data_IF_275704039760
#
_entry.id   IF_275704039760
#
_cell.length_a   1.000
_cell.length_b   1.000
_cell.length_c   1.000
_cell.angle_alpha   90.00
_cell.angle_beta   90.00
_cell.angle_gamma   90.00
#
_symmetry.space_group_name_H-M   'P 1'
#
loop_
_entity.id
_entity.type
_entity.pdbx_description
1 polymer ?
#
# COMPACT_ATOMS: atom_id res chain seq x y z
N UNK A 1 1.26 -0.50 6.30
CA UNK A 1 1.88 -0.44 7.47
C UNK A 1 0.46 0.29 8.59
N UNK A 2 0.45 -0.31 9.61
CA UNK A 2 -0.34 0.41 10.52
C UNK A 2 0.40 1.27 11.35
N UNK A 3 -0.22 2.69 11.69
CA UNK A 3 0.48 3.51 13.32
C UNK A 3 -0.60 3.92 14.16
N UNK A 4 -1.41 2.23 14.52
CA UNK A 4 -2.36 2.18 15.98
C UNK A 4 -1.07 3.09 17.15
N UNK A 5 0.17 2.07 16.69
CA UNK A 5 1.44 2.22 17.65
C UNK A 5 1.53 3.77 18.00
N UNK A 6 2.05 4.52 19.09
CA UNK A 6 1.60 5.84 19.29
C UNK A 6 3.33 5.66 18.93
N UNK A 7 4.43 4.91 18.82
CA UNK A 7 5.50 5.14 18.18
C UNK A 7 5.94 5.47 17.73
N UNK A 8 4.91 4.66 16.51
CA UNK A 8 5.43 4.78 15.05
C UNK A 8 4.39 5.36 14.33
N UNK A 9 3.61 6.84 14.67
CA UNK A 9 2.63 7.55 14.26
C UNK A 9 3.59 8.96 14.00
N UNK A 10 4.80 9.33 14.19
CA UNK A 10 6.03 10.22 14.23
C UNK A 10 6.37 9.85 12.85
N UNK A 11 6.67 8.43 12.50
CA UNK A 11 7.63 7.55 11.74
C UNK A 11 7.09 6.89 10.37
N UNK A 12 5.92 7.12 10.49
CA UNK A 12 5.15 6.28 10.15
C UNK A 12 4.99 6.18 8.47
N UNK A 13 5.06 7.74 7.81
CA UNK A 13 5.42 7.93 6.21
C UNK A 13 6.61 7.86 6.11
N UNK A 14 7.68 7.61 6.89
CA UNK A 14 9.27 7.46 6.44
C UNK A 14 9.24 6.25 5.64
N UNK A 15 8.94 5.02 5.59
CA UNK A 15 8.52 4.26 4.86
C UNK A 15 7.88 4.54 3.11
N UNK A 16 7.38 5.11 3.26
CA UNK A 16 6.51 5.60 1.87
C UNK A 16 7.39 6.18 1.14
N UNK A 17 7.69 7.58 2.10
CA UNK A 17 8.49 8.79 1.21
C UNK A 17 10.22 8.20 1.01
N UNK A 18 11.05 7.90 2.01
CA UNK A 18 12.37 7.67 1.90
C UNK A 18 12.72 6.34 1.16
N UNK A 19 11.41 5.16 0.95
CA UNK A 19 11.72 3.32 0.55
C UNK A 19 10.60 3.59 -1.24
N UNK A 20 9.95 3.71 -0.71
CA UNK A 20 8.97 3.15 -1.45
C UNK A 20 8.74 4.19 -2.88
N UNK A 21 8.68 5.93 -2.48
CA UNK A 21 8.70 6.95 -3.12
C UNK A 21 10.17 6.37 -4.66
N UNK A 22 11.21 6.07 -3.47
CA UNK A 22 12.51 6.00 -4.31
C UNK A 22 12.69 5.16 -5.01
N UNK A 23 12.23 4.12 -4.89
CA UNK A 23 12.50 2.42 -5.12
C UNK A 23 11.47 2.04 -6.08
N UNK A 24 10.34 3.24 -6.52
CA UNK A 24 9.08 2.32 -6.81
C UNK A 24 9.77 1.82 -8.20
N UNK A 25 10.34 2.48 -8.74
CA UNK A 25 10.85 2.23 -10.39
C UNK A 25 11.79 1.55 -10.84
N UNK A 26 12.47 0.78 -9.63
CA UNK A 26 13.91 0.36 -9.73
C UNK A 26 13.77 -0.99 -9.56
N UNK A 27 13.69 -2.02 -8.61
CA UNK A 27 13.54 -3.56 -7.84
C UNK A 27 12.74 -3.77 -6.94
N UNK A 28 12.57 -5.16 -6.91
CA UNK A 28 11.47 -5.22 -5.99
C UNK A 28 12.47 -5.71 -4.69
N UNK A 29 13.57 -6.51 -4.78
CA UNK A 29 14.94 -6.80 -4.05
C UNK A 29 15.10 -5.65 -3.50
N UNK A 30 15.45 -4.35 -3.41
CA UNK A 30 16.30 -3.34 -2.90
C UNK A 30 14.74 -3.09 -2.32
N UNK A 31 13.92 -2.79 -3.14
CA UNK A 31 12.50 -2.60 -2.01
C UNK A 31 12.30 -3.09 -0.87
N UNK A 32 12.31 -4.41 -0.94
CA UNK A 32 12.17 -5.16 0.19
C UNK A 32 13.27 -5.20 1.36
N UNK A 33 14.03 -5.23 0.78
CA UNK A 33 15.68 -5.11 1.79
C UNK A 33 15.82 -3.72 2.33
N UNK A 34 15.23 -2.18 1.75
CA UNK A 34 15.55 -1.39 2.38
C UNK A 34 14.68 -1.06 3.70
N UNK A 35 13.14 -1.53 2.94
CA UNK A 35 11.85 -1.51 3.87
C UNK A 35 12.17 -2.32 5.07
N UNK A 36 12.90 -3.84 4.75
CA UNK A 36 13.09 -4.70 6.30
C UNK A 36 14.18 -3.90 6.79
N UNK A 37 15.28 -3.21 6.44
CA UNK A 37 16.44 -2.27 7.45
C UNK A 37 15.53 -0.52 7.96
N UNK A 38 14.70 -0.59 7.64
CA UNK A 38 14.05 0.96 7.34
C UNK A 38 13.87 0.70 9.24
N UNK A 39 14.19 1.74 10.14
CA UNK A 39 14.02 1.94 11.87
C UNK A 39 12.77 1.91 11.61
N UNK A 40 11.66 2.23 10.75
CA UNK A 40 10.17 2.38 11.33
C UNK A 40 9.78 0.79 10.93
N UNK A 41 9.98 0.22 10.15
CA UNK A 41 9.85 -1.44 10.30
C UNK A 41 10.26 -1.82 11.01
N UNK A 42 11.70 -1.82 11.37
CA UNK A 42 12.76 -2.55 12.73
C UNK A 42 11.59 -2.27 14.35
N UNK A 43 11.53 -1.31 14.23
CA UNK A 43 10.57 -0.78 15.47
C UNK A 43 8.91 -1.00 15.56
N UNK A 44 8.14 -1.46 14.15
CA UNK A 44 6.92 -1.76 14.59
C UNK A 44 6.86 -3.17 14.12
N UNK A 45 7.67 -3.76 14.12
CA UNK A 45 7.55 -5.52 13.96
C UNK A 45 8.68 -5.79 15.32
N UNK A 46 9.37 -4.95 16.26
CA UNK A 46 9.94 -4.92 16.81
C UNK A 46 11.10 -5.81 17.02
N UNK A 47 11.61 -6.00 15.53
CA UNK A 47 13.18 -6.56 15.34
C UNK A 47 14.58 -6.14 15.56
N UNK A 48 14.20 -4.49 16.17
CA UNK A 48 15.25 -4.25 16.90
C UNK A 48 15.83 -4.39 18.07
N UNK A 49 14.88 -5.54 18.53
CA UNK A 49 14.53 -6.13 20.14
C UNK A 49 15.31 -7.93 20.03
N UNK A 50 15.08 -8.19 18.88
CA UNK A 50 15.25 -9.19 18.35
C UNK A 50 16.87 -9.74 18.77
N UNK A 51 17.29 -10.72 18.84
CA UNK A 51 18.56 -11.32 19.64
C UNK A 51 18.79 -12.62 18.97
N UNK A 52 19.55 -13.34 18.70
CA UNK A 52 20.19 -14.70 18.88
C UNK A 52 20.44 -15.48 20.12
N UNK A 53 19.45 -16.49 20.53
CA UNK A 53 19.36 -17.09 21.80
C UNK A 53 20.68 -17.66 21.28
N UNK A 54 21.78 -18.04 20.41
CA UNK A 54 23.06 -18.54 20.58
C UNK A 54 24.31 -17.40 20.50
N UNK A 55 23.51 -16.47 20.39
CA UNK A 55 24.86 -14.65 20.12
C UNK A 55 25.35 -14.87 21.66
N UNK A 56 26.46 -13.97 21.98
CA UNK A 56 27.04 -13.60 22.43
C UNK A 56 26.05 -12.65 23.68
N UNK A 57 25.54 -11.54 23.38
CA UNK A 57 23.98 -11.05 23.98
C UNK A 57 22.77 -11.90 24.38
N UNK A 58 22.75 -12.59 23.74
CA UNK A 58 21.54 -13.84 23.86
C UNK A 58 22.12 -14.40 25.57
N UNK A 59 23.23 -15.28 25.19
CA UNK A 59 23.35 -15.93 26.49
C UNK A 59 23.38 -15.52 27.45
N UNK A 60 24.05 -14.03 27.91
CA UNK A 60 24.79 -13.07 28.79
C UNK A 60 22.87 -12.65 29.20
N UNK A 61 22.60 -12.32 28.52
CA UNK A 61 20.96 -11.67 28.51
C UNK A 61 19.91 -12.33 28.95
N UNK A 62 19.74 -14.07 28.73
CA UNK A 62 18.53 -14.93 28.85
C UNK A 62 17.51 -13.90 27.64
N UNK A 63 17.21 -13.76 26.48
CA UNK A 63 16.91 -12.92 25.47
C UNK A 63 16.50 -14.00 24.43
N UNK A 64 15.33 -14.27 23.97
CA UNK A 64 14.98 -14.84 22.94
C UNK A 64 14.74 -13.41 21.43
N UNK A 65 14.56 -14.94 20.40
CA UNK A 65 13.69 -14.07 19.11
C UNK A 65 12.83 -13.91 19.45
N UNK A 66 12.42 -12.79 18.34
CA UNK A 66 11.35 -12.07 18.14
C UNK A 66 11.13 -12.61 16.34
N UNK A 67 10.12 -13.36 16.23
CA UNK A 67 9.98 -13.83 15.10
C UNK A 67 9.12 -12.68 14.17
N UNK A 68 8.42 -11.86 14.55
CA UNK A 68 7.46 -10.92 13.53
C UNK A 68 7.80 -10.24 12.10
N UNK A 69 9.06 -9.87 12.46
CA UNK A 69 9.43 -9.35 10.96
C UNK A 69 9.56 -10.08 9.73
N UNK A 70 10.39 -11.57 10.31
CA UNK A 70 10.32 -12.75 9.31
C UNK A 70 9.10 -13.35 8.77
N UNK A 71 7.95 -13.17 9.96
CA UNK A 71 7.05 -14.20 9.68
C UNK A 71 5.93 -12.79 8.88
N UNK A 72 5.84 -11.80 8.74
CA UNK A 72 5.56 -10.81 8.11
C UNK A 72 6.28 -10.71 6.72
N UNK A 73 7.53 -10.85 6.47
CA UNK A 73 8.45 -10.80 5.11
C UNK A 73 7.81 -12.42 4.62
N UNK A 74 7.72 -13.42 4.95
CA UNK A 74 7.10 -14.86 4.51
C UNK A 74 5.48 -14.33 4.04
N UNK A 75 4.80 -14.36 4.94
CA UNK A 75 3.27 -14.10 4.98
C UNK A 75 2.50 -13.12 3.58
N UNK A 76 3.29 -11.68 4.36
CA UNK A 76 2.67 -10.33 3.73
C UNK A 76 3.23 -9.74 2.49
N UNK A 77 4.76 -9.93 2.54
CA UNK A 77 5.44 -9.09 2.06
C UNK A 77 6.56 -10.00 0.92
N UNK A 78 6.23 -11.46 0.61
CA UNK A 78 7.06 -12.00 -0.32
C UNK A 78 5.85 -12.95 -0.73
N UNK A 79 6.38 -14.50 -0.11
CA UNK A 79 5.37 -15.85 -0.66
C UNK A 79 3.81 -15.80 -0.21
N UNK A 80 2.88 -15.06 0.25
CA UNK A 80 1.91 -15.06 0.43
C UNK A 80 1.16 -16.14 1.78
N UNK A 81 0.52 -16.22 2.01
CA UNK A 81 -0.37 -17.04 3.23
C UNK A 81 -0.06 -18.22 3.41
N UNK A 82 -0.44 -18.63 1.68
CA UNK A 82 -0.40 -19.74 0.84
C UNK A 82 0.84 -20.29 0.30
N UNK A 83 1.99 -19.30 0.92
CA UNK A 83 3.43 -19.30 -0.56
C UNK A 83 4.18 -20.62 0.30
N UNK A 84 4.02 -21.39 1.13
CA UNK A 84 4.55 -23.06 1.06
C UNK A 84 5.85 -22.88 1.82
N UNK A 85 5.52 -22.04 2.99
CA UNK A 85 6.67 -22.04 4.26
C UNK A 85 5.66 -22.58 5.24
N UNK A 86 7.11 -23.14 6.10
CA UNK A 86 6.79 -23.53 7.68
C UNK A 86 6.64 -22.96 8.80
N UNK A 87 6.62 -23.00 9.68
CA UNK A 87 7.10 -21.99 11.01
C UNK A 87 8.37 -22.66 11.16
N UNK A 88 9.18 -23.71 10.87
CA UNK A 88 10.85 -23.62 11.00
C UNK A 88 11.64 -22.50 10.23
N UNK A 89 10.73 -22.34 8.89
CA UNK A 89 11.44 -21.28 7.78
C UNK A 89 11.23 -19.64 8.31
N UNK A 90 10.21 -19.48 9.44
CA UNK A 90 9.71 -18.33 10.17
C UNK A 90 11.24 -17.97 11.35
N UNK A 91 11.43 -19.27 11.69
CA UNK A 91 11.85 -18.91 12.57
C UNK A 91 13.93 -19.08 12.23
N UNK A 92 13.88 -20.07 11.25
CA UNK A 92 15.18 -19.30 10.33
C UNK A 92 15.64 -18.16 10.13
N UNK A 93 14.76 -17.92 9.24
CA UNK A 93 14.93 -16.60 9.02
C UNK A 93 14.90 -15.55 10.26
N UNK A 94 14.44 -15.60 11.27
CA UNK A 94 14.05 -14.62 12.27
C UNK A 94 15.75 -15.01 12.72
N UNK A 95 15.78 -15.75 12.83
CA UNK A 95 17.79 -15.95 13.19
C UNK A 95 18.58 -15.25 12.42
N UNK A 96 18.15 -15.31 11.25
CA UNK A 96 18.96 -14.39 10.50
C UNK A 96 19.35 -12.83 10.18
N UNK A 97 17.58 -12.30 10.75
CA UNK A 97 17.59 -11.53 10.98
C UNK A 97 18.36 -10.51 12.22
N UNK A 98 18.42 -11.45 13.32
CA UNK A 98 18.84 -11.04 14.43
C UNK A 98 19.90 -10.31 13.89
N UNK A 99 20.15 -9.12 15.07
CA UNK A 99 21.05 -7.98 15.03
C UNK A 99 21.11 -7.07 14.09
N UNK A 100 19.78 -6.75 13.90
CA UNK A 100 19.67 -5.50 12.79
C UNK A 100 18.63 -4.78 13.52
N UNK A 101 18.97 -4.03 13.58
CA UNK A 101 18.42 -2.77 15.01
C UNK A 101 18.76 -1.33 14.18
N UNK A 102 18.12 -0.82 15.55
CA UNK A 102 17.81 0.84 15.64
C UNK A 102 18.65 1.51 16.46
N UNK A 103 19.93 2.38 16.22
CA UNK A 103 20.60 3.37 17.12
C UNK A 103 19.88 4.73 17.13
N UNK A 104 19.74 4.85 18.44
CA UNK A 104 19.15 6.12 18.86
C UNK A 104 19.63 7.17 19.14
N UNK A 105 20.96 6.91 19.15
CA UNK A 105 22.00 8.38 19.23
C UNK A 105 21.98 8.96 18.26
N UNK A 106 21.73 10.12 18.95
CA UNK A 106 21.65 11.77 18.28
C UNK A 106 22.56 11.55 17.23
N UNK A 107 24.13 11.03 17.09
CA UNK A 107 24.81 11.51 15.99
C UNK A 107 24.72 10.62 14.97
N UNK A 108 24.14 9.54 15.40
CA UNK A 108 23.95 8.41 14.07
C UNK A 108 22.26 7.66 14.35
N UNK A 109 21.59 8.67 14.33
CA UNK A 109 20.31 7.63 14.53
C UNK A 109 19.86 6.97 13.49
N UNK A 110 19.51 5.82 13.33
CA UNK A 110 19.25 4.91 12.22
C UNK A 110 19.48 3.32 12.40
N UNK A 111 19.40 2.52 10.74
CA UNK A 111 20.02 1.51 10.99
C UNK A 111 21.40 1.13 11.45
N UNK A 112 21.58 0.26 12.19
CA UNK A 112 22.79 -0.67 12.40
C UNK A 112 22.51 -2.14 12.55
N UNK A 113 23.55 -3.03 12.28
CA UNK A 113 24.12 -4.47 12.57
C UNK A 113 24.55 -4.49 13.76
N UNK A 114 24.13 -5.16 14.19
CA UNK A 114 25.57 -5.42 15.72
C UNK A 114 25.49 -6.39 15.95
N UNK A 115 26.54 -7.18 15.41
CA UNK A 115 26.77 -8.43 15.64
C UNK A 115 26.99 -9.27 16.77
N UNK A 116 27.27 -8.94 17.97
CA UNK A 116 26.87 -9.31 19.40
C UNK A 116 25.35 -10.16 19.56
N UNK A 117 24.61 -9.18 18.95
CA UNK A 117 23.47 -9.48 19.06
C UNK A 117 22.96 -10.82 18.07
N UNK A 118 23.43 -10.79 16.65
CA UNK A 118 23.39 -11.82 15.85
C UNK A 118 23.65 -13.49 16.10
N UNK A 119 22.33 -14.43 15.77
CA UNK A 119 22.36 -15.34 15.49
C UNK A 119 24.01 -15.88 15.04
N UNK A 120 24.51 -17.02 15.41
CA UNK A 120 25.76 -17.68 14.83
C UNK A 120 25.04 -18.62 13.90
N UNK A 121 25.97 -19.15 12.80
CA UNK A 121 25.51 -20.72 12.37
C UNK A 121 24.86 -20.36 11.30
N UNK A 122 24.64 -21.60 10.62
CA UNK A 122 24.07 -20.80 8.79
C UNK A 122 22.62 -21.49 9.54
N UNK A 123 21.60 -20.83 8.72
CA UNK A 123 20.21 -20.91 8.82
C UNK A 123 19.51 -21.51 7.46
N UNK A 124 18.30 -22.57 7.33
CA UNK A 124 17.95 -23.10 5.95
C UNK A 124 16.49 -22.62 5.92
N UNK A 125 16.14 -21.44 4.87
CA UNK A 125 14.87 -21.16 4.45
C UNK A 125 14.54 -21.64 3.69
N UNK A 126 13.54 -22.33 3.07
CA UNK A 126 12.69 -23.02 1.80
C UNK A 126 14.17 -23.77 2.16
N UNK A 127 14.45 -24.75 2.63
CA UNK A 127 15.56 -25.85 1.57
C UNK A 127 16.67 -25.29 1.51
N UNK A 128 16.83 -23.99 0.95
CA UNK A 128 18.67 -23.16 1.04
C UNK A 128 18.91 -22.98 1.96
N UNK A 129 19.98 -23.13 2.59
CA UNK A 129 21.02 -22.96 3.37
C UNK A 129 21.83 -21.48 3.34
N UNK A 130 21.80 -20.87 3.94
CA UNK A 130 23.05 -19.58 4.27
C UNK A 130 23.80 -19.79 5.19
N UNK A 131 25.34 -19.53 4.81
CA UNK A 131 25.98 -19.51 5.52
C UNK A 131 27.45 -18.41 5.78
N UNK A 132 26.85 -17.60 5.15
CA UNK A 132 27.51 -15.69 4.98
C UNK A 132 27.48 -15.41 6.53
N UNK A 133 28.53 -14.85 7.04
CA UNK A 133 28.77 -14.48 8.05
C UNK A 133 27.93 -13.25 7.66
N UNK A 134 27.77 -12.67 9.50
CA UNK A 134 26.70 -11.33 9.98
C UNK A 134 25.78 -10.80 9.03
N UNK A 135 25.54 -9.77 8.62
CA UNK A 135 24.29 -9.01 7.87
C UNK A 135 24.09 -9.74 6.57
N UNK A 136 25.37 -10.40 6.17
CA UNK A 136 25.03 -10.90 4.19
C UNK A 136 24.44 -11.65 4.58
N UNK A 137 24.03 -12.77 5.63
CA UNK A 137 23.44 -13.93 5.81
C UNK A 137 22.00 -13.55 5.70
N UNK A 138 21.32 -12.65 6.28
CA UNK A 138 19.95 -11.85 5.93
C UNK A 138 19.77 -11.49 4.63
N UNK A 139 21.25 -10.49 4.18
CA UNK A 139 20.70 -9.68 3.03
C UNK A 139 20.80 -10.53 1.82
N UNK A 140 21.39 -11.83 1.40
CA UNK A 140 21.23 -12.70 0.59
C UNK A 140 19.55 -13.87 0.71
N UNK A 141 19.79 -13.82 2.02
CA UNK A 141 17.97 -15.05 2.11
C UNK A 141 17.02 -13.46 1.54
N UNK A 142 16.80 -12.59 1.68
CA UNK A 142 15.82 -11.76 1.73
C UNK A 142 15.47 -11.03 -0.02
N UNK A 143 17.06 -11.26 -0.84
CA UNK A 143 17.22 -10.90 -2.11
C UNK A 143 17.08 -12.84 -2.59
N UNK A 144 16.95 -13.52 -2.18
CA UNK A 144 16.63 -14.84 -2.89
C UNK A 144 15.07 -14.97 -2.68
N UNK A 145 14.35 -14.73 -1.43
CA UNK A 145 13.01 -14.37 -0.97
C UNK A 145 12.27 -13.46 -2.77
N UNK A 146 13.12 -12.68 -2.53
CA UNK A 146 12.32 -11.44 -3.54
C UNK A 146 12.15 -12.22 -4.86
N UNK A 147 13.24 -12.96 -5.30
CA UNK A 147 12.88 -13.68 -6.51
C UNK A 147 12.81 -14.98 -7.12
N UNK A 148 11.96 -15.02 -5.50
CA UNK A 148 10.99 -16.74 -5.15
C UNK A 148 10.01 -16.47 -6.15
N UNK A 149 9.40 -18.05 -7.13
CA UNK A 149 8.34 -17.79 -8.13
C UNK A 149 7.02 -17.12 -7.30
N UNK A 150 6.87 -18.00 -5.54
CA UNK A 150 5.96 -17.38 -5.03
C UNK A 150 5.74 -16.66 -5.04
N UNK A 151 6.78 -15.37 -4.70
CA UNK A 151 6.75 -13.85 -4.31
C UNK A 151 6.29 -13.17 -5.60
N UNK A 152 7.03 -13.23 -6.70
CA UNK A 152 6.55 -12.96 -8.27
C UNK A 152 4.91 -12.89 -8.33
N UNK A 153 4.69 -14.48 -8.29
CA UNK A 153 3.13 -15.01 -8.78
C UNK A 153 2.02 -14.16 -7.61
N UNK A 154 2.75 -13.94 -6.16
CA UNK A 154 1.78 -13.28 -4.78
C UNK A 154 1.62 -11.81 -5.45
N UNK A 155 2.74 -11.11 -5.91
CA UNK A 155 2.62 -9.59 -6.10
C UNK A 155 1.93 -9.31 -7.31
N UNK A 156 2.33 -9.94 -7.71
CA UNK A 156 2.08 -9.76 -9.45
C UNK A 156 0.49 -9.62 -9.53
N UNK A 157 -0.29 -11.16 -8.97
CA UNK A 157 -1.46 -11.26 -8.54
C UNK A 157 -2.67 -10.00 -7.68
N UNK A 158 -1.39 -9.43 -6.64
CA UNK A 158 -1.83 -8.56 -5.84
C UNK A 158 -2.07 -7.07 -7.24
N UNK A 159 -1.39 -6.93 -7.45
CA UNK A 159 -1.14 -6.15 -9.04
C UNK A 159 -2.37 -6.24 -9.47
N UNK A 160 -2.59 -6.90 -10.65
CA UNK A 160 -3.81 -7.53 -11.11
C UNK A 160 -5.16 -7.32 -10.42
N UNK A 161 -5.20 -7.81 -9.32
CA UNK A 161 -6.80 -7.68 -8.81
C UNK A 161 -6.75 -6.59 -7.94
N UNK A 162 -5.85 -5.42 -7.78
CA UNK A 162 -6.11 -4.16 -7.26
C UNK A 162 -6.42 -3.29 -8.51
N UNK A 163 -6.02 -3.37 -9.66
CA UNK A 163 -6.28 -2.48 -10.59
C UNK A 163 -7.53 -2.92 -11.83
N UNK A 164 -7.68 -4.73 -11.54
CA UNK A 164 -8.66 -4.64 -12.90
C UNK A 164 -9.25 -6.27 -12.38
N UNK A 165 -9.35 -6.54 -10.60
CA UNK A 165 -10.15 -7.25 -10.11
C UNK A 165 -9.66 -8.58 -10.05
N UNK A 166 -10.38 -9.49 -9.73
CA UNK A 166 -10.16 -11.29 -9.92
C UNK A 166 -10.66 -11.91 -11.25
N UNK A 167 -9.98 -12.83 -11.43
CA UNK A 167 -10.30 -13.59 -13.25
C UNK A 167 -9.16 -13.63 -13.64
N UNK A 168 -8.05 -12.64 -13.76
CA UNK A 168 -7.36 -12.64 -14.88
C UNK A 168 -5.90 -13.30 -14.77
N UNK A 169 -6.22 -14.37 -14.42
CA UNK A 169 -5.02 -15.98 -14.51
C UNK A 169 -3.69 -15.68 -15.25
N UNK A 170 -4.32 -15.52 -16.81
CA UNK A 170 -3.28 -15.21 -17.78
C UNK A 170 -2.50 -14.06 -17.76
N UNK A 171 -2.58 -12.94 -17.40
CA UNK A 171 -2.50 -11.67 -17.05
C UNK A 171 -1.27 -12.15 -16.16
N UNK A 172 -1.67 -12.37 -15.04
CA UNK A 172 -0.56 -13.02 -13.70
C UNK A 172 0.35 -13.64 -14.30
N UNK A 173 0.12 -14.91 -14.76
CA UNK A 173 0.58 -15.49 -15.10
C UNK A 173 1.55 -15.12 -16.34
N UNK A 174 1.93 -13.89 -16.86
CA UNK A 174 1.99 -13.15 -18.17
C UNK A 174 2.82 -12.23 -17.57
N UNK A 175 2.80 -11.58 -15.85
CA UNK A 175 3.41 -10.73 -15.19
C UNK A 175 4.22 -11.47 -14.05
N UNK A 176 4.18 -12.85 -14.05
CA UNK A 176 5.43 -13.29 -13.51
C UNK A 176 6.42 -13.84 -14.29
N UNK A 177 6.00 -14.22 -15.53
CA UNK A 177 7.24 -14.23 -16.23
C UNK A 177 8.56 -13.23 -16.53
N UNK A 178 7.24 -12.14 -17.02
CA UNK A 178 8.04 -10.96 -16.82
C UNK A 178 9.20 -10.46 -15.61
N UNK A 179 8.41 -10.66 -14.50
CA UNK A 179 8.84 -10.22 -13.23
C UNK A 179 10.06 -10.97 -13.29
N UNK A 180 10.03 -12.58 -13.39
CA UNK A 180 11.40 -13.98 -13.31
C UNK A 180 12.18 -13.05 -14.44
N UNK A 181 11.94 -13.38 -15.62
CA UNK A 181 12.96 -12.73 -16.53
C UNK A 181 13.86 -11.37 -16.48
N UNK A 182 13.41 -10.73 -15.44
CA UNK A 182 13.60 -9.37 -15.53
C UNK A 182 14.24 -9.27 -13.68
N UNK A 183 14.46 -10.59 -12.90
CA UNK A 183 14.89 -10.44 -11.65
C UNK A 183 14.14 -9.48 -10.88
N UNK A 184 12.76 -9.49 -10.96
CA UNK A 184 12.16 -8.05 -9.95
C UNK A 184 12.25 -6.82 -10.16
N UNK A 185 13.02 -6.49 -11.56
CA UNK A 185 12.45 -5.01 -12.11
C UNK A 185 11.24 -4.69 -12.28
N UNK A 186 10.86 -3.60 -11.86
CA UNK A 186 9.63 -3.27 -11.56
C UNK A 186 8.82 -2.70 -12.37
N UNK A 187 9.64 -1.45 -13.51
CA UNK A 187 8.86 -1.06 -14.55
C UNK A 187 8.53 -2.26 -15.95
N UNK A 188 9.68 -3.07 -16.30
CA UNK A 188 8.71 -3.99 -17.23
C UNK A 188 7.28 -4.28 -16.27
N UNK A 189 7.17 -4.82 -15.24
CA UNK A 189 5.87 -5.76 -14.62
C UNK A 189 4.67 -4.36 -15.18
N UNK A 190 5.57 -2.76 -14.40
CA UNK A 190 4.18 -2.54 -14.76
C UNK A 190 3.80 -2.13 -16.12
N UNK A 191 5.09 -1.51 -16.95
CA UNK A 191 4.40 -1.73 -18.57
C UNK A 191 3.20 -2.61 -18.81
N UNK A 192 3.63 -3.81 -19.04
CA UNK A 192 2.96 -5.28 -18.93
C UNK A 192 1.48 -5.16 -18.48
N UNK A 193 1.48 -4.40 -17.61
CA UNK A 193 -0.05 -4.39 -16.26
C UNK A 193 -0.79 -3.18 -17.25
N UNK A 194 0.02 -2.09 -17.51
CA UNK A 194 -1.13 -0.83 -18.16
C UNK A 194 -0.91 -1.09 -19.59
N UNK A 195 -0.48 -2.06 -20.61
CA UNK A 195 -0.29 -2.25 -21.79
C UNK A 195 -1.35 -3.44 -21.98
N UNK A 196 -1.69 -4.20 -20.99
CA UNK A 196 -2.71 -5.33 -21.27
C UNK A 196 -4.44 -4.83 -21.74
N UNK A 197 -5.14 -6.31 -22.21
CA UNK A 197 -5.78 -5.85 -23.35
C UNK A 197 -6.85 -5.09 -22.28
N UNK A 198 -6.91 -5.62 -20.75
CA UNK A 198 -8.18 -5.06 -20.39
C UNK A 198 -8.14 -3.36 -19.94
N UNK A 199 -6.74 -2.92 -20.09
CA UNK A 199 -7.05 -1.36 -20.15
C UNK A 199 -7.79 -0.75 -21.06
N UNK A 200 -8.48 -1.30 -21.77
CA UNK A 200 -9.69 -0.67 -22.63
C UNK A 200 -10.75 -1.47 -22.71
N UNK A 201 -11.17 -1.85 -21.17
CA UNK A 201 -12.51 -2.90 -21.41
C UNK A 201 -13.77 -1.77 -20.87
N UNK A 202 -14.31 -2.27 -21.19
CA UNK A 202 -15.68 -1.35 -21.03
C UNK A 202 -16.04 -1.75 -19.57
N UNK A 203 -15.79 -2.99 -19.31
CA UNK A 203 -16.46 -3.28 -17.72
C UNK A 203 -15.68 -2.31 -16.65
N UNK A 204 -16.56 -2.23 -15.52
CA UNK A 204 -16.62 -1.45 -14.77
C UNK A 204 -15.88 -2.13 -13.92
N UNK A 205 -14.26 -2.50 -13.96
CA UNK A 205 -13.50 -3.54 -13.03
C UNK A 205 -13.24 -3.06 -11.55
N UNK A 206 -13.32 -2.06 -11.32
CA UNK A 206 -12.99 -2.04 -9.51
C UNK A 206 -13.83 -0.59 -9.42
N UNK A 207 -14.10 -0.88 -7.87
CA UNK A 207 -15.01 0.10 -7.28
C UNK A 207 -13.53 1.29 -6.64
N UNK A 208 -14.00 2.50 -6.82
CA UNK A 208 -12.98 3.30 -6.01
C UNK A 208 -12.80 3.46 -4.57
N UNK A 209 -11.54 2.63 -4.42
CA UNK A 209 -11.29 2.92 -2.77
C UNK A 209 -11.88 4.04 -2.00
N UNK A 210 -11.90 4.20 -0.67
CA UNK A 210 -12.28 5.45 0.02
C UNK A 210 -11.54 7.09 -0.31
N UNK A 211 -10.15 6.27 -0.07
CA UNK A 211 -9.30 7.35 -0.71
C UNK A 211 -9.21 7.64 -1.69
N UNK A 212 -9.28 7.39 -2.62
CA UNK A 212 -9.02 7.22 -4.44
C UNK A 212 -10.29 7.90 -4.56
N UNK A 213 -11.56 7.77 -4.40
CA UNK A 213 -12.47 8.65 -4.70
C UNK A 213 -12.40 9.72 -4.56
N UNK A 214 -12.05 9.68 -2.78
CA UNK A 214 -12.22 11.49 -2.00
C UNK A 214 -10.96 12.40 -2.81
N UNK A 215 -10.01 11.68 -2.94
CA UNK A 215 -8.49 12.22 -3.95
C UNK A 215 -9.24 12.75 -5.60
N UNK A 216 -10.33 11.77 -6.67
CA UNK A 216 -10.76 12.13 -7.53
C UNK A 216 -11.78 13.42 -7.01
N UNK A 217 -12.61 13.38 -6.14
CA UNK A 217 -13.52 13.97 -5.71
C UNK A 217 -12.97 15.64 -5.85
N UNK A 218 -12.12 15.88 -5.15
CA UNK A 218 -11.16 16.77 -4.85
C UNK A 218 -10.14 17.31 -6.09
N UNK A 219 -9.51 16.60 -6.61
CA UNK A 219 -8.96 16.75 -8.12
C UNK A 219 -10.14 17.14 -9.05
N UNK A 220 -11.20 16.44 -8.98
CA UNK A 220 -12.67 16.53 -9.97
C UNK A 220 -12.78 18.66 -9.63
N UNK A 221 -12.64 18.81 -8.42
CA UNK A 221 -13.06 20.41 -8.44
C UNK A 221 -12.19 21.09 -8.32
N UNK A 222 -10.53 20.72 -8.32
CA UNK A 222 -9.55 21.67 -8.34
C UNK A 222 -9.77 22.50 -6.72
N UNK A 223 -10.16 21.63 -6.08
CA UNK A 223 -10.36 21.76 -4.55
C UNK A 223 -9.31 21.06 -3.69
N UNK A 224 -8.55 22.40 -2.86
CA UNK A 224 -7.74 21.61 -1.69
C UNK A 224 -7.86 22.07 -0.63
N UNK A 225 -8.55 20.52 0.68
CA UNK A 225 -8.79 21.33 1.79
C UNK A 225 -7.96 21.71 2.81
N UNK A 226 -8.15 22.13 4.03
CA UNK A 226 -7.14 21.72 4.86
C UNK A 226 -6.53 20.79 5.57
N UNK A 227 -5.42 19.97 5.73
CA UNK A 227 -5.09 18.98 5.94
C UNK A 227 -6.39 18.12 7.37
N UNK A 228 -6.93 18.85 8.18
CA UNK A 228 -6.94 18.88 9.20
C UNK A 228 -8.75 17.94 8.53
N UNK A 229 -9.27 18.44 7.97
CA UNK A 229 -10.81 18.68 7.05
C UNK A 229 -10.36 16.93 6.32
N UNK A 230 -9.42 16.95 5.44
CA UNK A 230 -8.77 15.66 4.78
C UNK A 230 -8.95 14.53 5.62
N UNK A 231 -8.37 14.52 7.03
CA UNK A 231 -8.08 13.40 7.75
C UNK A 231 -9.25 13.02 8.20
N UNK A 232 -10.09 14.22 8.54
CA UNK A 232 -11.07 14.30 9.18
C UNK A 232 -12.63 13.12 8.03
N UNK A 233 -12.33 13.56 7.07
CA UNK A 233 -12.95 13.11 5.59
C UNK A 233 -12.57 11.84 5.28
N UNK A 234 -11.64 11.56 4.99
CA UNK A 234 -10.75 9.73 5.12
C UNK A 234 -11.15 9.15 6.55
N UNK A 235 -11.45 9.65 7.94
CA UNK A 235 -11.57 8.69 9.18
C UNK A 235 -13.26 8.78 8.88
N UNK A 236 -14.03 9.57 8.27
CA UNK A 236 -15.66 9.29 8.23
C UNK A 236 -15.45 8.23 7.02
N UNK A 237 -15.08 7.93 6.29
CA UNK A 237 -15.22 7.22 5.36
C UNK A 237 -14.37 5.78 5.34
N UNK A 238 -13.77 5.34 6.66
CA UNK A 238 -13.41 4.17 7.18
C UNK A 238 -11.67 3.85 6.34
N UNK A 239 -11.13 5.11 6.34
CA UNK A 239 -9.92 4.97 5.58
C UNK A 239 -8.99 6.03 6.14
N UNK A 240 -8.62 6.17 7.30
CA UNK A 240 -7.87 6.95 7.40
C UNK A 240 -6.15 7.17 7.87
N UNK A 241 -5.39 8.01 7.07
CA UNK A 241 -4.18 7.20 6.87
C UNK A 241 -3.49 7.11 7.84
N UNK A 242 -2.78 5.70 7.51
CA UNK A 242 -1.86 5.15 8.48
C UNK A 242 -2.83 4.11 9.55
N UNK A 243 -3.93 3.91 9.39
CA UNK A 243 -5.16 3.60 10.71
C UNK A 243 -5.82 2.03 10.24
N UNK A 244 -4.96 1.28 9.48
CA UNK A 244 -5.49 0.75 8.88
C UNK A 244 -5.84 -1.22 9.95
N UNK A 245 -5.34 -0.77 11.27
CA UNK A 245 -5.47 -1.39 11.98
C UNK A 245 -4.43 -3.12 12.00
N UNK A 246 -3.97 -3.33 11.10
CA UNK A 246 -3.12 -4.57 10.49
C UNK A 246 -1.67 -3.99 9.85
N UNK A 247 -0.99 -4.96 9.66
CA UNK A 247 0.64 -5.06 9.18
C UNK A 247 0.10 -5.41 7.60
N UNK A 248 -1.06 -5.90 6.98
CA UNK A 248 -1.49 -6.41 5.66
C UNK A 248 -1.98 -4.94 5.60
N UNK A 249 -2.09 -3.66 5.99
CA UNK A 249 -2.98 -2.31 4.90
C UNK A 249 -4.73 -2.75 4.90
N UNK A 250 -4.80 -1.79 4.39
CA UNK A 250 -6.52 -1.73 3.95
C UNK A 250 -6.50 -2.93 3.01
N UNK A 251 -7.71 -3.84 3.17
CA UNK A 251 -8.54 -4.15 2.16
C UNK A 251 -8.33 -4.27 0.81
N UNK A 252 -8.26 -5.26 -0.12
CA UNK A 252 -8.49 -4.49 -1.56
C UNK A 252 -9.73 -4.83 -2.34
N UNK A 253 -10.87 -5.71 -1.88
CA UNK A 253 -11.61 -6.02 -2.28
C UNK A 253 -12.69 -4.84 -2.31
N UNK A 254 -13.81 -4.85 -3.45
CA UNK A 254 -14.64 -4.28 -3.59
C UNK A 254 -15.80 -3.92 -2.43
N UNK A 255 -16.17 -5.42 -2.54
CA UNK A 255 -17.37 -5.29 -1.26
C UNK A 255 -16.90 -4.77 0.13
N UNK A 256 -15.46 -4.30 0.61
CA UNK A 256 -15.40 -3.60 1.43
C UNK A 256 -15.75 -2.18 1.43
N UNK A 257 -16.27 -2.00 0.58
CA UNK A 257 -16.43 -0.07 0.12
C UNK A 257 -17.55 0.02 -0.09
N UNK A 258 -18.41 -0.79 -0.89
CA UNK A 258 -19.91 -0.61 -1.40
C UNK A 258 -20.84 -0.96 -0.74
N UNK A 259 -20.62 -0.82 0.77
CA UNK A 259 -21.83 -1.34 1.71
C UNK A 259 -22.72 -0.07 1.68
N UNK A 260 -24.23 -0.39 1.99
CA UNK A 260 -25.19 0.77 1.97
C UNK A 260 -24.63 2.01 3.04
N UNK A 261 -23.66 1.73 4.14
CA UNK A 261 -23.32 2.40 5.49
C UNK A 261 -22.12 3.30 4.10
N UNK A 262 -20.76 2.48 3.89
CA UNK A 262 -20.14 3.28 3.55
C UNK A 262 -20.77 4.44 2.16
N UNK A 263 -21.69 3.65 1.21
CA UNK A 263 -22.19 5.08 0.60
C UNK A 263 -22.98 6.27 1.00
N UNK A 264 -23.71 6.26 2.04
CA UNK A 264 -23.95 7.11 3.04
C UNK A 264 -22.88 7.89 3.14
N UNK A 265 -21.59 7.29 3.85
CA UNK A 265 -20.30 7.96 4.26
C UNK A 265 -19.82 8.98 3.22
N UNK A 266 -19.65 8.11 1.52
CA UNK A 266 -19.36 9.06 0.68
C UNK A 266 -20.74 10.41 0.20
N UNK A 267 -21.69 9.64 0.48
CA UNK A 267 -22.64 11.40 0.30
C UNK A 267 -22.70 11.93 0.98
N UNK A 268 -22.08 12.22 2.30
CA UNK A 268 -22.04 12.68 3.75
C UNK A 268 -20.87 14.19 3.20
N UNK A 269 -19.69 13.27 2.68
CA UNK A 269 -18.80 13.59 2.36
C UNK A 269 -19.14 14.79 1.15
N UNK A 270 -19.66 14.14 0.46
CA UNK A 270 -19.45 15.09 -1.12
C UNK A 270 -20.61 16.10 -0.54
N UNK A 271 -21.29 15.90 0.27
CA UNK A 271 -22.29 17.26 0.83
C UNK A 271 -21.57 18.60 1.28
N UNK A 272 -20.59 17.71 2.48
CA UNK A 272 -19.68 18.46 3.15
C UNK A 272 -18.92 19.35 2.02
N UNK A 273 -17.92 18.69 1.33
CA UNK A 273 -17.44 19.09 0.07
C UNK A 273 -17.96 20.09 -0.90
N UNK A 274 -18.88 19.49 -1.34
CA UNK A 274 -19.37 20.30 -2.21
C UNK A 274 -19.95 21.98 -1.50
N UNK A 275 -20.46 22.07 -0.50
CA UNK A 275 -20.68 23.23 0.48
C UNK A 275 -19.27 23.88 0.35
N UNK A 276 -18.45 23.49 0.45
CA UNK A 276 -16.68 24.11 0.04
C UNK A 276 -16.25 24.78 -0.69
N UNK A 277 -16.95 23.73 -2.27
CA UNK A 277 -16.30 23.87 -3.51
C UNK A 277 -16.79 25.17 -3.62
N UNK A 278 -18.63 25.50 -3.72
CA UNK A 278 -19.51 26.29 -4.05
C UNK A 278 -19.34 27.31 -3.42
N UNK A 279 -18.85 27.32 -2.09
CA UNK A 279 -17.86 28.71 -1.79
C UNK A 279 -17.44 29.08 -2.31
N UNK A 280 -16.14 28.80 -2.12
CA UNK A 280 -15.01 28.95 -3.30
C UNK A 280 -15.15 29.42 -4.75
N UNK A 281 -16.44 28.82 -5.21
CA UNK A 281 -16.65 29.42 -6.63
C UNK A 281 -17.49 30.69 -6.47
N UNK A 282 -18.06 31.17 -5.59
CA UNK A 282 -18.75 32.16 -5.07
C UNK A 282 -17.41 33.06 -4.79
N UNK A 283 -16.86 32.78 -3.98
CA UNK A 283 -15.80 33.67 -3.45
C UNK A 283 -15.19 34.10 -4.35
N UNK A 284 -14.77 33.73 -5.71
CA UNK A 284 -14.14 33.61 -6.81
C UNK A 284 -14.97 34.14 -7.95
N UNK A 285 -16.07 34.66 -7.31
CA UNK A 285 -17.21 34.58 -9.13
C UNK A 285 -17.31 33.73 -10.01
N UNK A 286 -16.99 32.60 -9.60
CA UNK A 286 -17.39 31.63 -11.04
C UNK A 286 -18.62 31.20 -11.03
N UNK A 287 -19.16 31.34 -12.26
CA UNK A 287 -20.53 31.18 -12.10
C UNK A 287 -20.50 29.30 -11.96
N UNK A 288 -21.25 28.59 -11.06
CA UNK A 288 -21.02 27.32 -10.46
C UNK A 288 -21.27 25.87 -11.63
N UNK A 289 -22.41 26.35 -12.47
CA UNK A 289 -22.93 25.38 -13.40
C UNK A 289 -21.90 25.65 -14.65
N UNK A 290 -21.64 26.44 -15.35
CA UNK A 290 -20.11 26.41 -16.11
C UNK A 290 -18.85 25.65 -15.61
N UNK A 291 -18.69 25.84 -14.34
CA UNK A 291 -17.44 25.02 -13.66
C UNK A 291 -17.80 23.42 -13.86
N UNK A 292 -19.15 22.98 -13.30
CA UNK A 292 -19.70 22.16 -13.35
C UNK A 292 -19.51 20.95 -14.67
N UNK A 293 -20.33 22.33 -16.16
CA UNK A 293 -19.71 21.53 -17.32
C UNK A 293 -18.37 21.22 -17.40
N UNK A 294 -17.19 21.90 -17.08
CA UNK A 294 -15.88 22.38 -17.86
C UNK A 294 -15.42 21.08 -16.90
N UNK A 295 -15.92 20.70 -15.33
CA UNK A 295 -16.03 19.32 -14.56
C UNK A 295 -16.03 18.11 -15.73
N UNK A 296 -17.47 18.08 -16.27
CA UNK A 296 -17.79 16.75 -16.42
C UNK A 296 -17.34 16.88 -17.98
N UNK A 297 -16.66 17.85 -18.51
CA UNK A 297 -16.07 17.91 -20.24
C UNK A 297 -14.73 16.95 -19.72
N UNK A 298 -14.02 17.34 -18.55
CA UNK A 298 -12.41 17.27 -18.24
C UNK A 298 -12.64 15.57 -17.88
N UNK A 299 -13.55 15.40 -16.56
CA UNK A 299 -13.88 13.74 -16.76
C UNK A 299 -14.14 13.06 -17.70
N UNK A 300 -15.50 13.26 -18.78
CA UNK A 300 -15.60 12.01 -19.59
C UNK A 300 -15.63 12.64 -21.09
N UNK A 301 -15.68 13.57 -21.43
CA UNK A 301 -15.51 14.48 -22.65
C UNK A 301 -16.81 13.84 -23.38
N UNK A 302 -16.53 13.30 -24.29
CA UNK A 302 -18.16 12.57 -25.43
C UNK A 302 -18.65 11.63 -24.35
N UNK A 303 -17.92 10.59 -23.40
CA UNK A 303 -18.14 9.15 -23.03
C UNK A 303 -19.18 9.40 -21.52
N UNK A 304 -19.87 10.47 -21.37
CA UNK A 304 -20.86 10.61 -20.35
C UNK A 304 -22.01 10.42 -20.15
N UNK A 305 -22.60 9.74 -19.21
CA UNK A 305 -23.40 9.03 -19.11
C UNK A 305 -25.12 9.58 -19.32
N UNK A 306 -25.60 9.65 -20.36
CA UNK A 306 -26.73 10.65 -20.01
C UNK A 306 -27.70 10.50 -18.99
N UNK A 307 -27.39 8.92 -18.49
CA UNK A 307 -28.48 9.09 -17.22
C UNK A 307 -27.56 10.29 -16.03
N UNK A 308 -26.45 10.03 -16.13
CA UNK A 308 -25.67 11.52 -15.17
C UNK A 308 -26.49 12.41 -15.28
N UNK A 309 -26.40 12.96 -16.57
CA UNK A 309 -26.56 14.21 -17.20
C UNK A 309 -27.99 14.59 -16.70
N UNK A 310 -29.22 13.81 -16.89
CA UNK A 310 -30.46 13.24 -16.47
C UNK A 310 -30.79 14.08 -15.40
N UNK A 311 -30.18 13.02 -14.50
CA UNK A 311 -29.58 13.31 -12.85
C UNK A 311 -29.13 14.50 -12.37
N UNK A 312 -28.12 15.24 -12.93
CA UNK A 312 -27.71 16.47 -12.56
C UNK A 312 -28.99 17.49 -13.00
N UNK A 313 -29.25 17.46 -13.84
CA UNK A 313 -30.34 18.59 -14.69
C UNK A 313 -31.65 18.61 -13.62
N UNK A 314 -31.94 17.37 -12.89
CA UNK A 314 -32.96 17.62 -11.53
C UNK A 314 -32.98 17.49 -10.44
N UNK A 315 -31.41 18.21 -10.18
CA UNK A 315 -30.72 18.35 -8.97
C UNK A 315 -31.18 19.91 -8.76
N UNK A 316 -32.01 20.40 -7.54
CA UNK A 316 -32.40 21.53 -7.16
C UNK A 316 -31.37 23.16 -6.90
N UNK A 317 -29.98 22.35 -6.52
CA UNK A 317 -29.05 23.67 -5.95
C UNK A 317 -27.48 22.87 -6.57
N UNK A 318 -26.83 23.41 -6.32
CA UNK A 318 -25.65 23.43 -7.01
C UNK A 318 -24.98 22.56 -6.42
N UNK A 319 -24.93 22.16 -4.91
CA UNK A 319 -24.30 21.23 -4.17
C UNK A 319 -25.01 20.32 -4.58
N UNK A 320 -26.08 19.88 -4.72
CA UNK A 320 -26.76 18.91 -4.90
C UNK A 320 -26.76 18.39 -6.19
N UNK A 321 -26.16 19.16 -7.37
CA UNK A 321 -25.61 19.05 -8.64
C UNK A 321 -23.72 18.39 -8.67
N UNK A 322 -23.09 18.98 -7.43
CA UNK A 322 -21.94 17.92 -7.57
C UNK A 322 -21.65 16.96 -6.59
N UNK A 323 -23.17 16.55 -5.70
CA UNK A 323 -23.28 15.61 -4.93
C UNK A 323 -23.46 14.12 -6.15
N UNK A 324 -24.31 14.57 -6.92
CA UNK A 324 -24.89 13.35 -7.87
C UNK A 324 -23.96 13.46 -8.87
N UNK A 325 -22.84 13.99 -9.56
CA UNK A 325 -21.96 13.70 -10.41
C UNK A 325 -20.85 12.94 -9.17
N UNK A 326 -20.88 13.26 -8.49
CA UNK A 326 -19.82 12.38 -7.32
C UNK A 326 -20.08 11.00 -6.80
N UNK A 327 -21.47 10.84 -6.30
CA UNK A 327 -22.07 9.69 -6.40
C UNK A 327 -22.84 8.79 -7.47
N UNK A 328 -22.35 9.80 -8.39
CA UNK A 328 -22.81 8.89 -9.57
C UNK A 328 -21.81 7.36 -9.94
N UNK A 329 -22.83 5.89 -10.67
CA UNK A 329 -21.76 5.06 -10.78
C UNK A 329 -20.27 5.45 -11.57
N UNK A 330 -20.47 6.03 -12.56
CA UNK A 330 -19.38 6.20 -13.28
C UNK A 330 -18.00 6.81 -12.76
N UNK A 331 -18.08 7.62 -11.82
CA UNK A 331 -17.92 8.15 -10.33
C UNK A 331 -17.19 7.71 -9.44
N UNK A 332 -18.02 6.07 -9.24
CA UNK A 332 -17.39 5.55 -8.28
C UNK A 332 -16.56 4.49 -8.95
N UNK A 333 -16.75 3.94 -10.14
CA UNK A 333 -15.46 2.97 -10.49
C UNK A 333 -14.97 3.66 -11.31
N UNK A 334 -13.91 2.94 -11.45
CA UNK A 334 -12.44 3.26 -12.60
C UNK A 334 -11.90 2.08 -13.25
#
# INVERSE_FOLDING_TARGET
MSADNRRIRPIAAGIENEVIRELWSIDFPSMLLAVCQHPTMLIYLDNHRSIGPGSKAGQKRNKGLNENLAREILELHTLGVDGGYSQNDVIELAQGLTGWSVSFKADRPGYQFVEDMHEPGAINVLGQVYDQAGEEQGVTCLRDLANHENTARHLCRKLVEHFYGSGHASLIDELTKVWRNNQGMLIPVYLTLINSPLKNSSEQLRFRTPQEWYFAVLRSADFEPNPRQMIQHLRLLGQQPFMSGSPAGWPDSDADYNSSSALKQRWQVADQTGKLVVRQMERSKQNVDDKLIQMIQRLYGSEVDEHVLTAIDKAQDPVSKLVVLWMSPQFQYR
#
